data_IF_478587521325
#
_entry.id   IF_478587521325
#
_cell.length_a   1.000
_cell.length_b   1.000
_cell.length_c   1.000
_cell.angle_alpha   90.00
_cell.angle_beta   90.00
_cell.angle_gamma   90.00
#
_symmetry.space_group_name_H-M   'P 1'
#
loop_
_entity.id
_entity.type
_entity.pdbx_description
1 polymer ?
#
# COMPACT_ATOMS: atom_id res chain seq x y z
N UNK A 1 -13.95 -10.25 -4.58
CA UNK A 1 -14.93 -11.24 -3.59
C UNK A 1 -14.09 -12.32 -4.12
N UNK A 2 -13.88 -13.08 -5.61
CA UNK A 2 -13.91 -14.68 -5.75
C UNK A 2 -12.82 -15.22 -5.22
N UNK A 3 -11.41 -14.52 -5.13
CA UNK A 3 -10.66 -15.11 -4.07
C UNK A 3 -11.05 -14.93 -2.84
N UNK A 4 -11.68 -14.19 -1.94
CA UNK A 4 -11.85 -15.00 -0.56
C UNK A 4 -12.52 -15.84 -0.47
N UNK A 5 -14.41 -15.83 -1.20
CA UNK A 5 -14.72 -16.76 -1.54
C UNK A 5 -14.44 -18.38 -1.71
N UNK A 6 -13.55 -18.50 -2.27
CA UNK A 6 -13.12 -19.81 -2.84
C UNK A 6 -12.18 -20.00 -1.47
N UNK A 7 -11.28 -18.82 -0.86
CA UNK A 7 -10.48 -19.59 0.48
C UNK A 7 -10.82 -19.82 1.91
N UNK A 8 -12.03 -18.83 1.62
CA UNK A 8 -12.90 -19.06 3.00
C UNK A 8 -13.35 -20.38 3.05
N UNK A 9 -13.52 -21.23 2.07
CA UNK A 9 -14.11 -22.51 1.96
C UNK A 9 -13.40 -23.69 2.34
N UNK A 10 -11.69 -23.41 2.34
CA UNK A 10 -10.71 -24.28 2.74
C UNK A 10 -9.80 -23.84 3.34
N UNK A 11 -9.53 -22.99 3.79
CA UNK A 11 -8.64 -22.36 3.93
C UNK A 11 -8.11 -20.86 5.05
N UNK A 12 -7.05 -20.14 4.83
CA UNK A 12 -6.39 -18.88 5.08
C UNK A 12 -5.44 -18.38 4.42
N UNK A 13 -6.12 -17.12 3.95
CA UNK A 13 -5.35 -16.25 3.39
C UNK A 13 -4.14 -14.91 3.99
N UNK A 14 -3.54 -15.09 3.04
CA UNK A 14 -1.94 -14.30 3.62
C UNK A 14 -2.10 -12.96 2.54
N UNK A 15 -3.23 -12.06 3.51
CA UNK A 15 -3.59 -10.72 2.40
C UNK A 15 -2.73 -9.77 2.55
N UNK A 16 -1.62 -9.28 1.38
CA UNK A 16 -0.75 -8.79 1.61
C UNK A 16 -0.85 -7.87 0.00
N UNK A 17 -0.35 -6.66 0.26
CA UNK A 17 -0.01 -5.26 -0.99
C UNK A 17 1.33 -5.25 -1.89
N UNK A 18 2.20 -5.25 -0.87
CA UNK A 18 3.69 -5.46 -0.72
C UNK A 18 4.80 -5.80 -0.35
N UNK A 19 6.10 -6.53 -0.80
CA UNK A 19 7.26 -7.50 -0.31
C UNK A 19 8.35 -7.13 -1.32
N UNK A 20 9.22 -7.58 -0.81
CA UNK A 20 10.26 -7.33 -1.44
C UNK A 20 10.80 -7.59 -3.39
N UNK A 21 9.83 -8.40 -3.80
CA UNK A 21 9.73 -8.84 -5.26
C UNK A 21 8.39 -7.91 -6.27
N UNK A 22 7.64 -6.65 -5.37
CA UNK A 22 6.70 -5.74 -5.73
C UNK A 22 7.08 -4.48 -5.70
N UNK A 23 6.79 -3.41 -6.26
CA UNK A 23 6.83 -2.14 -6.56
C UNK A 23 6.00 -1.72 -5.51
N UNK A 24 6.33 -0.79 -4.71
CA UNK A 24 5.38 0.09 -4.00
C UNK A 24 3.48 -0.41 -4.48
N UNK A 25 2.39 -0.55 -3.60
CA UNK A 25 1.40 -0.45 -3.73
C UNK A 25 0.99 0.58 -4.08
N UNK A 26 1.26 1.69 -3.89
CA UNK A 26 0.47 3.34 -3.72
C UNK A 26 1.24 3.66 -5.68
N UNK A 27 1.78 3.37 -5.73
CA UNK A 27 2.82 3.71 -7.31
C UNK A 27 2.01 2.71 -8.15
N UNK A 28 1.42 1.51 -7.69
CA UNK A 28 1.38 0.15 -8.71
C UNK A 28 -0.47 0.52 -8.60
N UNK A 29 -1.21 0.99 -7.64
CA UNK A 29 -2.63 0.63 -7.70
C UNK A 29 -3.33 1.62 -7.80
N UNK A 30 -2.63 2.60 -7.37
CA UNK A 30 -2.85 4.43 -7.22
C UNK A 30 -2.04 5.42 -8.06
N UNK A 31 -3.53 5.52 -9.80
CA UNK A 31 -3.54 5.81 -10.58
C UNK A 31 -3.00 6.87 -10.93
N UNK A 32 -3.64 7.75 -10.14
CA UNK A 32 -3.59 9.58 -9.99
C UNK A 32 -2.42 9.95 -9.13
N UNK A 33 -1.62 10.75 -9.86
CA UNK A 33 -0.79 11.19 -8.60
C UNK A 33 -1.04 12.00 -7.60
N UNK A 34 -1.88 12.35 -7.78
CA UNK A 34 -1.89 13.26 -6.38
C UNK A 34 -3.05 12.68 -5.49
N UNK A 35 -3.17 11.43 -5.66
CA UNK A 35 -3.24 10.57 -4.20
C UNK A 35 -2.46 9.22 -3.87
N UNK A 36 -1.47 9.53 -4.25
CA UNK A 36 0.13 8.80 -4.25
C UNK A 36 0.40 9.09 -2.84
N UNK A 37 -0.15 9.80 -1.96
CA UNK A 37 -0.49 10.11 -0.42
C UNK A 37 -0.90 9.20 0.49
N UNK A 38 -1.04 9.87 2.12
CA UNK A 38 -1.92 9.25 2.91
C UNK A 38 -3.15 8.74 2.91
N UNK A 39 -4.17 9.70 1.37
CA UNK A 39 -5.33 9.32 1.51
C UNK A 39 -5.50 8.13 0.58
N UNK A 40 -4.54 8.19 -0.73
CA UNK A 40 -4.49 6.70 -1.32
C UNK A 40 -3.73 5.30 -0.01
N UNK A 41 -2.97 5.80 0.50
CA UNK A 41 -1.80 4.65 1.92
C UNK A 41 -3.03 3.93 2.71
N UNK A 42 -3.81 5.13 2.94
CA UNK A 42 -4.84 4.46 3.71
C UNK A 42 -5.96 3.72 3.28
N UNK A 43 -6.67 4.25 2.36
CA UNK A 43 -7.83 3.39 1.03
C UNK A 43 -6.91 2.35 1.05
N UNK A 44 -6.15 2.15 0.43
CA UNK A 44 -5.21 0.50 0.15
C UNK A 44 -5.07 0.11 1.27
N UNK A 45 -4.69 0.42 2.59
CA UNK A 45 -4.17 -0.37 4.41
C UNK A 45 -5.68 -0.72 3.75
N UNK A 46 -6.99 -0.04 4.38
CA UNK A 46 -8.14 -0.49 4.90
C UNK A 46 -8.90 -1.66 3.62
N UNK A 47 -8.33 -1.16 2.23
CA UNK A 47 -8.85 -2.38 2.13
C UNK A 47 -8.18 -4.07 1.82
N UNK A 48 -7.37 -3.78 2.16
CA UNK A 48 -6.64 -5.42 2.33
C UNK A 48 -6.53 -6.05 3.76
N UNK A 49 -6.44 -4.67 5.02
CA UNK A 49 -6.19 -5.16 5.46
C UNK A 49 -7.45 -5.56 6.70
N UNK A 50 -8.66 -5.63 6.49
CA UNK A 50 -9.95 -5.97 6.90
C UNK A 50 -10.38 -7.18 5.92
N UNK A 51 -9.50 -7.92 4.63
CA UNK A 51 -10.03 -9.34 4.34
C UNK A 51 -9.84 -10.41 5.45
N UNK A 52 -10.62 -11.39 4.98
CA UNK A 52 -10.59 -12.79 5.62
C UNK A 52 -8.83 -13.13 5.46
N UNK A 53 -8.22 -13.63 6.88
CA UNK A 53 -6.88 -13.81 6.43
C UNK A 53 -5.92 -13.16 7.55
N UNK A 54 -4.76 -13.47 7.22
CA UNK A 54 -3.42 -13.03 7.93
C UNK A 54 -3.33 -11.92 6.99
N UNK A 55 -2.70 -10.19 7.66
CA UNK A 55 -2.78 -9.43 6.44
C UNK A 55 -1.09 -9.39 7.32
N UNK A 56 -0.46 -9.50 6.08
CA UNK A 56 1.43 -8.73 6.00
C UNK A 56 1.27 -7.15 5.79
N UNK A 57 2.43 -6.73 6.21
CA UNK A 57 2.69 -5.03 5.77
C UNK A 57 4.18 -5.46 5.94
N UNK A 58 4.54 -4.54 4.92
CA UNK A 58 5.96 -4.40 4.11
C UNK A 58 6.53 -3.64 4.92
N UNK A 59 7.72 -3.35 4.72
CA UNK A 59 8.40 -2.47 5.73
C UNK A 59 8.53 -0.87 4.60
N UNK A 60 7.82 -0.11 5.33
CA UNK A 60 7.54 1.82 4.38
C UNK A 60 6.24 1.73 3.71
N UNK A 61 5.36 0.66 4.00
CA UNK A 61 4.30 0.37 3.76
C UNK A 61 3.27 1.23 4.45
N UNK A 62 3.38 1.32 5.57
CA UNK A 62 2.98 1.63 6.41
C UNK A 62 3.32 3.19 6.71
N UNK A 63 4.43 3.74 5.94
CA UNK A 63 4.73 5.23 5.64
C UNK A 63 3.98 5.70 4.29
N UNK A 64 3.82 4.97 3.60
CA UNK A 64 2.95 5.52 2.09
C UNK A 64 4.02 5.69 1.35
N UNK A 65 5.26 4.63 1.44
CA UNK A 65 5.97 4.96 0.75
C UNK A 65 5.66 4.78 -0.89
N UNK A 66 6.36 5.64 -1.39
CA UNK A 66 6.30 5.45 -3.11
C UNK A 66 7.13 4.90 -4.38
N UNK A 67 7.38 4.14 -4.76
CA UNK A 67 8.27 4.05 -6.21
C UNK A 67 9.34 5.12 -6.52
N UNK A 68 11.24 4.75 -6.37
CA UNK A 68 12.05 5.51 -6.49
C UNK A 68 11.90 5.56 -8.24
N UNK A 69 12.39 7.07 -8.36
CA UNK A 69 12.44 7.68 -9.88
C UNK A 69 14.12 7.84 -10.00
N UNK A 70 13.99 6.73 -11.23
CA UNK A 70 15.90 6.76 -11.69
C UNK A 70 16.11 7.26 -12.85
N UNK A 71 17.08 7.89 -13.08
CA UNK A 71 17.71 8.38 -14.11
C UNK A 71 18.74 7.64 -15.56
N UNK A 72 18.97 6.37 -14.54
CA UNK A 72 19.88 5.47 -15.75
C UNK A 72 19.76 4.12 -14.73
N UNK A 73 19.85 2.94 -15.80
CA UNK A 73 20.38 1.76 -15.65
C UNK A 73 21.21 1.59 -14.34
N UNK A 74 22.26 2.10 -14.51
CA UNK A 74 23.18 1.62 -13.30
C UNK A 74 23.10 2.19 -11.82
N UNK A 75 21.61 3.07 -11.44
CA UNK A 75 20.88 3.29 -10.36
C UNK A 75 20.11 2.32 -9.69
N UNK A 76 20.06 0.90 -10.55
CA UNK A 76 19.34 0.10 -9.90
C UNK A 76 20.57 -1.30 -9.87
N UNK A 77 20.04 -2.04 -8.67
CA UNK A 77 20.86 -3.18 -8.45
C UNK A 77 20.10 -4.77 -9.05
N UNK A 78 18.76 -4.59 -9.06
CA UNK A 78 17.89 -5.43 -9.69
C UNK A 78 18.62 -6.13 -11.14
N UNK A 79 19.23 -7.64 -10.76
CA UNK A 79 19.31 -7.75 -12.17
C UNK A 79 18.11 -8.12 -13.32
N UNK A 80 17.36 -8.17 -12.66
CA UNK A 80 15.76 -8.79 -13.98
C UNK A 80 15.71 -6.88 -14.61
N UNK A 81 16.16 -5.89 -13.95
CA UNK A 81 15.77 -4.51 -14.52
C UNK A 81 16.80 -4.17 -15.17
N UNK A 82 17.98 -4.89 -14.78
CA UNK A 82 18.92 -4.68 -15.85
C UNK A 82 18.82 -5.66 -17.19
N UNK A 83 18.10 -7.09 -17.06
CA UNK A 83 17.93 -7.80 -18.26
C UNK A 83 16.74 -7.23 -19.12
N UNK A 84 15.91 -6.69 -18.56
CA UNK A 84 14.55 -5.92 -18.93
C UNK A 84 14.84 -4.96 -19.99
N UNK A 85 15.61 -3.92 -19.12
CA UNK A 85 15.97 -3.17 -20.21
C UNK A 85 16.96 -3.36 -21.35
N UNK A 86 17.91 -4.00 -21.10
CA UNK A 86 18.44 -4.47 -22.05
C UNK A 86 17.67 -5.34 -23.03
N UNK A 87 17.04 -6.20 -22.45
CA UNK A 87 15.83 -6.75 -23.78
C UNK A 87 14.63 -5.74 -24.39
N UNK A 88 14.67 -4.70 -23.75
CA UNK A 88 13.59 -3.95 -24.46
C UNK A 88 14.38 -2.81 -25.91
N UNK A 89 15.44 -2.32 -25.25
CA UNK A 89 16.55 -1.66 -26.75
C UNK A 89 16.48 -2.86 -27.29
N UNK A 90 16.87 -4.27 -27.48
CA UNK A 90 16.90 -5.51 -28.52
C UNK A 90 15.48 -5.45 -29.14
N UNK A 91 14.46 -5.27 -28.37
CA UNK A 91 13.32 -5.50 -29.46
C UNK A 91 12.91 -3.89 -29.87
N UNK A 92 13.78 -2.95 -30.14
CA UNK A 92 13.61 -1.66 -30.69
C UNK A 92 12.99 -0.30 -29.84
N UNK A 93 12.84 -0.66 -28.34
CA UNK A 93 12.53 0.35 -27.68
C UNK A 93 13.34 1.78 -27.15
N UNK A 94 13.33 2.49 -26.92
CA UNK A 94 14.06 4.01 -26.70
C UNK A 94 14.40 3.47 -25.62
N UNK A 95 15.53 4.28 -24.81
CA UNK A 95 16.28 4.09 -23.34
C UNK A 95 14.88 4.59 -22.22
N UNK A 96 14.67 5.53 -23.03
CA UNK A 96 13.54 6.31 -22.08
C UNK A 96 12.25 5.66 -21.66
N UNK A 97 12.00 4.78 -22.96
CA UNK A 97 10.98 4.15 -22.71
C UNK A 97 10.99 2.60 -21.59
N UNK A 98 12.37 1.82 -21.68
CA UNK A 98 12.56 0.89 -21.33
C UNK A 98 13.02 1.43 -19.74
N UNK A 99 13.41 2.65 -19.44
CA UNK A 99 13.81 3.08 -18.27
C UNK A 99 12.46 3.37 -17.56
N UNK A 100 11.32 3.98 -18.16
CA UNK A 100 10.07 4.26 -17.30
C UNK A 100 9.48 3.09 -17.17
N UNK A 101 9.83 1.86 -17.51
CA UNK A 101 9.10 0.36 -17.47
C UNK A 101 9.91 -0.38 -16.32
N UNK A 102 11.05 -0.04 -16.59
CA UNK A 102 11.78 -0.66 -14.96
C UNK A 102 11.51 -0.20 -13.88
N UNK A 103 11.65 1.73 -13.87
CA UNK A 103 11.05 2.13 -12.90
C UNK A 103 9.63 2.09 -12.30
N UNK A 104 8.88 1.71 -13.34
CA UNK A 104 7.35 1.02 -12.88
C UNK A 104 7.34 -0.25 -12.47
N UNK A 105 8.37 -1.01 -12.52
CA UNK A 105 8.05 -2.48 -12.28
C UNK A 105 9.02 -3.30 -11.39
N UNK A 106 10.58 -2.46 -11.40
CA UNK A 106 11.60 -3.21 -10.41
C UNK A 106 11.13 -3.14 -8.86
N UNK A 107 11.56 -4.29 -8.88
CA UNK A 107 11.17 -4.66 -6.97
C UNK A 107 12.23 -3.63 -6.17
N UNK A 108 13.31 -3.30 -6.88
CA UNK A 108 14.35 -2.43 -5.97
C UNK A 108 13.56 -0.76 -5.38
N UNK A 109 12.36 -0.97 -6.30
CA UNK A 109 11.21 -0.01 -5.35
C UNK A 109 10.77 0.07 -4.07
N UNK A 110 10.80 -1.21 -3.53
CA UNK A 110 10.52 -2.27 -1.95
C UNK A 110 11.87 -2.38 -1.30
N UNK A 111 13.15 -2.13 -1.52
CA UNK A 111 14.56 -2.53 -1.17
C UNK A 111 14.99 -1.30 -1.30
N UNK A 112 14.96 0.39 -1.41
CA UNK A 112 15.53 1.62 -1.26
C UNK A 112 15.64 1.32 0.63
N UNK A 113 16.57 1.64 1.21
CA UNK A 113 16.62 2.30 2.55
C UNK A 113 15.19 2.57 3.09
N UNK A 114 15.12 2.27 4.55
CA UNK A 114 13.73 2.86 5.28
C UNK A 114 14.22 4.14 5.71
N UNK A 115 13.19 5.29 5.35
CA UNK A 115 13.27 6.14 6.33
C UNK A 115 13.10 6.49 7.80
N UNK A 116 13.91 6.86 8.57
CA UNK A 116 13.96 6.51 9.82
C UNK A 116 13.78 8.07 10.23
N UNK A 117 13.74 8.88 9.60
CA UNK A 117 14.37 10.38 10.26
C UNK A 117 14.55 11.39 8.86
N UNK A 118 15.11 12.56 8.89
CA UNK A 118 15.43 13.52 8.44
C UNK A 118 16.34 13.92 8.12
N UNK A 119 17.64 12.89 8.71
CA UNK A 119 18.88 13.09 9.02
C UNK A 119 19.56 12.36 7.88
N UNK A 120 20.96 12.29 7.86
CA UNK A 120 21.71 11.90 6.46
C UNK A 120 21.12 10.12 5.97
N UNK A 121 20.70 9.91 5.14
CA UNK A 121 20.37 8.49 4.45
C UNK A 121 19.32 8.50 5.27
N UNK A 122 18.24 9.36 5.48
CA UNK A 122 17.05 8.92 6.64
C UNK A 122 17.75 8.22 7.60
N UNK A 123 18.53 8.20 8.29
CA UNK A 123 18.68 7.61 9.75
C UNK A 123 18.93 6.13 9.47
N UNK A 124 19.20 5.80 8.34
CA UNK A 124 19.55 4.44 7.73
C UNK A 124 20.85 3.97 8.41
N UNK A 125 21.86 4.77 8.22
CA UNK A 125 23.17 4.60 8.27
C UNK A 125 23.86 5.69 8.90
N UNK A 126 24.78 5.73 9.52
CA UNK A 126 26.08 6.74 10.38
C UNK A 126 26.49 7.32 8.43
N UNK A 127 26.17 7.75 7.40
CA UNK A 127 26.83 9.01 6.23
C UNK A 127 27.39 7.92 5.52
N UNK A 128 27.56 6.57 5.32
CA UNK A 128 28.12 5.70 4.31
C UNK A 128 26.82 5.52 3.21
N UNK A 129 27.53 5.30 1.97
CA UNK A 129 26.53 5.48 0.74
C UNK A 129 26.09 3.98 0.76
N UNK A 130 24.71 4.47 0.69
CA UNK A 130 23.53 3.24 0.54
C UNK A 130 24.19 2.56 -0.74
N UNK A 131 24.00 0.75 -0.35
CA UNK A 131 24.14 0.03 -1.02
C UNK A 131 23.04 0.01 -2.30
N UNK A 132 22.05 0.96 -2.13
CA UNK A 132 21.12 1.31 -2.88
C UNK A 132 20.40 2.71 -2.35
N UNK A 133 20.11 3.13 -3.71
CA UNK A 133 20.13 5.26 -3.39
C UNK A 133 18.88 4.79 -2.88
N UNK A 134 18.83 6.15 -1.85
CA UNK A 134 17.52 6.45 -1.33
C UNK A 134 16.28 7.01 -2.08
N UNK A 135 15.26 6.54 -2.00
CA UNK A 135 14.09 6.66 -2.92
C UNK A 135 13.72 8.52 -2.38
N UNK A 136 13.49 9.29 -3.56
CA UNK A 136 13.09 10.55 -3.66
C UNK A 136 11.65 10.56 -3.15
N UNK A 137 11.22 10.29 -1.57
CA UNK A 137 9.46 10.48 -1.37
C UNK A 137 9.18 11.72 -1.31
N UNK A 138 7.80 11.71 -0.77
CA UNK A 138 7.01 13.26 -1.23
C UNK A 138 7.87 13.54 0.73
N UNK A 139 8.10 15.47 0.96
CA UNK A 139 8.17 15.62 2.22
C UNK A 139 7.35 15.04 3.04
N UNK A 140 8.37 14.71 4.46
CA UNK A 140 7.79 13.81 5.61
C UNK A 140 7.43 12.84 5.79
N UNK A 141 7.98 11.86 4.91
CA UNK A 141 7.32 10.40 4.46
C UNK A 141 8.74 9.80 5.10
N UNK A 142 9.13 9.76 6.30
CA UNK A 142 9.54 9.30 7.22
C UNK A 142 9.10 8.73 8.66
N UNK A 143 9.58 7.80 9.11
CA UNK A 143 9.33 7.12 9.96
C UNK A 143 8.97 8.19 11.46
N UNK A 144 9.39 9.35 11.78
CA UNK A 144 9.51 10.17 13.12
C UNK A 144 8.34 10.77 12.72
N UNK A 145 8.44 11.50 11.28
CA UNK A 145 7.14 12.75 10.80
C UNK A 145 5.76 11.54 11.30
N UNK A 146 5.62 10.64 10.43
CA UNK A 146 4.54 9.41 10.78
C UNK A 146 4.50 9.33 12.06
N UNK A 147 5.49 9.07 13.39
CA UNK A 147 5.16 8.60 14.38
C UNK A 147 4.39 10.11 15.19
N UNK A 148 4.90 11.51 15.53
CA UNK A 148 4.25 12.07 15.32
C UNK A 148 3.37 12.94 15.40
N UNK A 149 2.89 12.73 14.00
CA UNK A 149 1.29 12.74 13.38
C UNK A 149 0.42 11.87 13.74
N UNK A 150 -0.78 12.09 14.76
CA UNK A 150 -1.84 11.50 15.33
C UNK A 150 -2.64 10.76 13.90
N UNK A 151 -2.57 11.74 12.74
CA UNK A 151 -3.30 11.18 11.69
C UNK A 151 -2.30 10.70 11.08
N UNK A 152 -1.09 10.17 10.84
CA UNK A 152 -0.66 9.86 9.60
C UNK A 152 -0.86 8.58 9.18
N UNK A 153 -0.37 7.93 7.76
CA UNK A 153 -0.22 6.48 7.64
C UNK A 153 -0.47 5.48 8.62
N UNK A 154 1.15 5.78 9.61
CA UNK A 154 1.69 4.87 10.36
C UNK A 154 0.75 4.60 11.48
N UNK A 155 0.18 5.34 12.15
CA UNK A 155 -1.21 6.01 12.92
C UNK A 155 -2.17 5.38 12.26
N UNK A 156 -2.57 4.95 11.53
CA UNK A 156 -3.57 4.37 10.58
C UNK A 156 -3.58 3.16 10.70
N UNK A 157 -2.37 2.86 10.33
CA UNK A 157 -1.82 1.01 10.72
C UNK A 157 -1.99 0.56 12.02
N UNK A 158 -1.44 1.77 13.16
CA UNK A 158 -1.82 1.32 14.61
C UNK A 158 -2.98 0.97 14.87
N UNK A 159 -4.04 2.06 13.93
CA UNK A 159 -5.38 1.47 14.51
C UNK A 159 -6.12 0.57 14.30
N UNK A 160 -5.42 -0.08 12.91
CA UNK A 160 -6.37 -1.04 12.46
C UNK A 160 -5.83 -2.26 12.50
N UNK A 161 -4.25 -2.50 13.30
CA UNK A 161 -4.10 -3.09 13.99
C UNK A 161 -4.78 -3.42 15.67
N UNK A 162 -5.37 -2.33 15.91
CA UNK A 162 -5.86 -2.40 17.57
C UNK A 162 -7.44 -2.86 17.59
N UNK A 163 -7.95 -1.93 16.34
CA UNK A 163 -9.08 -2.82 15.46
C UNK A 163 -9.00 -4.05 15.60
N UNK A 164 -8.16 -4.31 14.71
CA UNK A 164 -8.80 -5.96 14.41
C UNK A 164 -7.95 -7.12 15.90
N UNK A 165 -6.90 -7.16 17.03
CA UNK A 165 -6.70 -7.23 17.98
C UNK A 165 -7.47 -7.50 19.08
N UNK A 166 -7.43 -6.19 19.60
CA UNK A 166 -7.82 -5.49 20.62
C UNK A 166 -9.37 -4.80 20.81
N UNK A 167 -10.24 -5.12 20.08
CA UNK A 167 -11.72 -4.40 20.04
C UNK A 167 -12.54 -5.20 19.84
N UNK A 168 -14.34 -4.48 19.92
CA UNK A 168 -15.07 -5.83 19.93
C UNK A 168 -15.66 -6.30 18.88
N UNK A 169 -14.81 -5.54 17.76
CA UNK A 169 -14.76 -6.24 16.30
C UNK A 169 -13.83 -7.33 16.05
N UNK A 170 -13.23 -7.68 17.03
CA UNK A 170 -12.01 -8.61 16.55
C UNK A 170 -12.21 -10.17 16.26
N UNK A 171 -13.59 -10.44 17.27
CA UNK A 171 -14.29 -11.78 16.07
C UNK A 171 -14.73 -11.66 14.42
N UNK A 172 -15.17 -10.51 14.35
CA UNK A 172 -15.83 -10.12 12.90
C UNK A 172 -14.62 -10.25 12.06
N UNK A 173 -14.08 -9.28 12.28
CA UNK A 173 -12.36 -8.94 11.45
C UNK A 173 -11.22 -10.58 11.44
N UNK A 174 -11.21 -11.00 12.28
CA UNK A 174 -10.39 -12.48 12.68
C UNK A 174 -11.30 -13.30 11.88
N UNK A 175 -12.16 -14.16 12.34
CA UNK A 175 -12.74 -15.31 12.32
C UNK A 175 -13.91 -15.19 11.31
N UNK A 176 -14.39 -13.99 11.13
CA UNK A 176 -15.87 -13.44 10.61
C UNK A 176 -15.73 -13.63 9.28
N UNK A 177 -16.88 -14.18 8.69
CA UNK A 177 -16.90 -14.29 6.63
C UNK A 177 -16.99 -13.46 6.34
N UNK A 178 -16.59 -13.25 4.99
CA UNK A 178 -15.93 -12.17 3.90
C UNK A 178 -17.53 -12.37 3.15
N UNK A 179 -18.39 -11.41 3.01
CA UNK A 179 -19.33 -11.41 1.97
C UNK A 179 -19.21 -9.86 1.07
N UNK A 180 -19.14 -9.88 -0.10
CA UNK A 180 -19.16 -8.74 -0.94
C UNK A 180 -20.23 -8.08 -1.18
N UNK A 181 -20.31 -6.64 -0.78
CA UNK A 181 -21.56 -5.60 -0.72
C UNK A 181 -21.84 -4.79 -2.11
N UNK A 182 -22.80 -4.64 -2.60
CA UNK A 182 -23.04 -4.00 -3.56
C UNK A 182 -22.73 -2.30 -3.09
N UNK A 183 -22.36 -1.49 -3.50
CA UNK A 183 -22.33 -0.05 -3.10
C UNK A 183 -23.19 0.43 -4.18
N UNK A 184 -23.57 0.03 -5.26
CA UNK A 184 -24.36 0.82 -6.15
C UNK A 184 -23.75 1.72 -6.87
N UNK A 185 -22.48 1.52 -6.75
CA UNK A 185 -21.23 2.37 -7.30
C UNK A 185 -20.07 1.54 -7.95
N UNK A 186 -19.76 1.37 -9.06
CA UNK A 186 -18.68 1.02 -9.41
C UNK A 186 -17.15 1.47 -8.63
N UNK A 187 -17.05 2.82 -8.47
CA UNK A 187 -15.50 3.23 -7.97
C UNK A 187 -15.45 2.71 -6.46
N UNK A 188 -16.35 2.19 -6.05
CA UNK A 188 -16.53 2.41 -4.00
C UNK A 188 -16.65 0.33 -4.48
N UNK A 189 -15.42 0.14 -3.49
CA UNK A 189 -15.23 -1.06 -3.39
C UNK A 189 -16.01 -1.46 -1.67
N UNK A 190 -16.99 -2.70 -1.27
CA UNK A 190 -17.60 -2.35 -0.35
C UNK A 190 -17.84 -4.40 0.07
N UNK A 191 -17.33 -4.29 1.40
CA UNK A 191 -17.54 -6.10 1.74
C UNK A 191 -17.89 -6.00 3.47
N UNK A 192 -18.87 -7.10 3.73
CA UNK A 192 -18.79 -7.20 5.16
C UNK A 192 -18.16 -8.00 5.46
N UNK A 193 -17.94 -8.21 6.79
CA UNK A 193 -16.43 -9.26 7.45
C UNK A 193 -17.48 -9.12 9.04
N UNK A 194 -17.86 -10.75 9.26
CA UNK A 194 -18.77 -11.38 10.32
C UNK A 194 -20.25 -10.83 10.26
N UNK A 195 -20.69 -9.95 11.08
CA UNK A 195 -22.40 -10.22 11.42
C UNK A 195 -22.15 -8.41 11.58
N UNK A 196 -21.08 -7.65 12.19
CA UNK A 196 -21.08 -6.28 12.19
C UNK A 196 -20.26 -5.22 11.32
N UNK A 197 -19.49 -6.25 10.69
CA UNK A 197 -18.43 -5.10 10.11
C UNK A 197 -18.84 -4.81 8.70
N UNK A 198 -19.05 -3.23 8.05
CA UNK A 198 -19.15 -3.18 6.78
C UNK A 198 -17.62 -2.58 6.38
N UNK A 199 -17.11 -2.08 5.04
CA UNK A 199 -16.36 -1.66 5.17
C UNK A 199 -16.52 -1.37 3.35
N UNK A 200 -15.78 -0.01 3.12
CA UNK A 200 -16.10 0.60 2.12
C UNK A 200 -14.40 1.60 1.90
N UNK A 201 -14.81 1.33 0.25
CA UNK A 201 -13.03 1.94 -0.10
C UNK A 201 -13.26 2.79 -1.73
N UNK A 202 -13.31 3.84 -1.57
CA UNK A 202 -13.30 4.34 -2.83
C UNK A 202 -12.12 4.31 -3.36
N UNK A 203 -11.77 3.84 -4.79
CA UNK A 203 -10.42 3.98 -5.34
C UNK A 203 -9.69 4.51 -6.41
N UNK A 204 -11.43 5.28 -6.74
CA UNK A 204 -11.21 6.42 -7.77
C UNK A 204 -10.75 7.83 -7.27
N UNK A 205 -10.81 8.82 -7.89
CA UNK A 205 -10.29 10.32 -7.84
C UNK A 205 -11.87 10.80 -8.05
N UNK A 206 -12.88 10.32 -8.13
CA UNK A 206 -14.39 10.95 -7.95
C UNK A 206 -14.93 10.57 -7.02
N UNK A 207 -15.68 11.59 -6.35
CA UNK A 207 -16.45 11.56 -5.08
C UNK A 207 -17.40 10.40 -5.66
N UNK A 208 -18.24 9.83 -4.45
CA UNK A 208 -18.57 8.69 -4.98
C UNK A 208 -20.28 8.80 -3.86
N UNK A 209 -21.46 8.59 -4.30
CA UNK A 209 -22.14 8.86 -3.35
C UNK A 209 -22.48 7.06 -2.63
N UNK A 210 -22.70 6.52 -1.26
CA UNK A 210 -22.77 5.26 -1.54
C UNK A 210 -24.24 5.57 -0.12
N UNK A 211 -25.20 4.83 -0.23
CA UNK A 211 -25.77 4.38 0.99
C UNK A 211 -25.41 3.77 2.34
N UNK A 212 -24.63 4.60 3.47
CA UNK A 212 -24.32 3.62 4.19
C UNK A 212 -25.22 3.16 5.11
N UNK A 213 -25.29 2.14 6.00
CA UNK A 213 -26.55 1.34 6.56
C UNK A 213 -26.35 2.23 7.76
N UNK A 214 -27.48 2.43 8.70
CA UNK A 214 -27.27 2.58 10.34
C UNK A 214 -26.11 1.92 11.49
N UNK A 215 -25.18 2.87 11.59
CA UNK A 215 -24.25 2.50 12.44
C UNK A 215 -23.14 3.29 13.11
N UNK A 216 -21.90 2.81 13.68
CA UNK A 216 -20.79 3.50 14.39
C UNK A 216 -20.28 3.56 12.79
N UNK A 217 -19.42 4.95 12.92
CA UNK A 217 -17.91 4.93 12.01
C UNK A 217 -16.98 4.21 12.93
N UNK A 218 -16.14 3.34 12.88
CA UNK A 218 -15.27 3.09 13.84
C UNK A 218 -13.75 3.37 13.12
N UNK A 219 -13.66 3.76 12.38
CA UNK A 219 -12.24 4.25 11.49
C UNK A 219 -12.61 5.07 9.84
N UNK A 220 -12.18 5.97 9.55
CA UNK A 220 -12.41 7.24 8.37
C UNK A 220 -10.92 7.42 8.40
N UNK A 221 -10.55 7.51 6.68
CA UNK A 221 -9.47 8.33 6.48
C UNK A 221 -9.43 9.96 5.98
N UNK A 222 -10.85 9.90 5.49
CA UNK A 222 -11.24 11.65 5.90
C UNK A 222 -11.35 12.21 7.34
N UNK A 223 -11.25 13.88 7.41
CA UNK A 223 -11.45 14.27 8.72
C UNK A 223 -13.06 14.49 8.37
N UNK A 224 -13.51 14.36 9.64
CA UNK A 224 -15.19 14.41 10.40
C UNK A 224 -15.63 16.00 9.44
#
# INVERSE_FOLDING_TARGET
>A
AKSQLAIQKVGWGANFLENHDQPRSLSKYIREPQYRNAIGAKALALLYFGLRGCPFIYQGQELGMVNAVRTNIDQFNDLSAHDNYRRALAEGYSEDVALTCVNRRSRDNARTPYPWDDSQNGGFNAGHEPWLPLAKQVAGVNWQAEHDDPNSVWTFYQTLCRLRNASPLRADLIEGDFAPLDAHNDNVIAYARGQHVQIFVNLSSKSAAVDLPAGHVWLNNYPD
#
